data_IF_524192049067
#
_entry.id   IF_524192049067
#
_cell.length_a   1.000
_cell.length_b   1.000
_cell.length_c   1.000
_cell.angle_alpha   90.00
_cell.angle_beta   90.00
_cell.angle_gamma   90.00
#
_symmetry.space_group_name_H-M   'P 1'
#
loop_
_entity.id
_entity.type
_entity.pdbx_description
1 polymer ?
#
# COMPACT_ATOMS: atom_id res chain seq x y z
N UNK A 1 3.73 9.53 27.18
CA UNK A 1 4.47 9.32 26.13
C UNK A 1 3.84 10.36 24.76
N UNK A 2 4.85 10.83 24.04
CA UNK A 2 4.09 11.91 23.01
C UNK A 2 4.02 10.70 22.08
N UNK A 3 2.76 11.12 21.16
CA UNK A 3 2.57 10.93 19.74
C UNK A 3 3.19 11.81 18.93
N UNK A 4 4.19 11.52 18.04
CA UNK A 4 4.90 12.28 17.22
C UNK A 4 4.10 11.92 15.64
N UNK A 5 3.21 12.89 15.37
CA UNK A 5 3.05 12.64 13.68
C UNK A 5 4.24 13.12 13.37
N UNK A 6 4.96 12.34 12.77
CA UNK A 6 5.64 12.83 11.39
C UNK A 6 5.17 13.05 10.48
N UNK A 7 5.48 14.16 9.88
CA UNK A 7 5.24 15.46 8.84
C UNK A 7 6.74 15.70 8.43
N UNK A 8 7.03 14.51 7.17
CA UNK A 8 8.72 14.93 6.80
C UNK A 8 8.46 16.01 6.33
N UNK A 9 9.39 16.78 7.02
CA UNK A 9 9.78 17.50 6.45
C UNK A 9 11.55 18.00 6.86
N UNK A 10 11.54 19.46 5.86
CA UNK A 10 13.38 19.46 5.50
C UNK A 10 13.71 20.15 6.76
N UNK A 11 14.47 18.89 7.80
CA UNK A 11 15.47 19.42 9.19
C UNK A 11 15.70 18.26 9.83
N UNK A 12 16.59 18.60 10.97
CA UNK A 12 17.01 17.50 11.84
C UNK A 12 16.29 17.32 12.82
N UNK A 13 14.68 16.83 13.18
CA UNK A 13 14.70 16.59 14.36
C UNK A 13 15.77 16.37 15.72
N UNK A 14 15.84 17.13 16.29
CA UNK A 14 16.55 16.79 17.94
C UNK A 14 15.45 16.07 18.80
N UNK A 15 15.14 15.20 18.92
CA UNK A 15 14.46 14.31 19.76
C UNK A 15 15.62 13.77 20.96
N UNK A 16 15.70 14.49 21.77
CA UNK A 16 16.60 14.25 22.85
C UNK A 16 15.80 12.99 23.53
N UNK A 17 14.54 12.64 23.75
CA UNK A 17 13.59 11.74 24.66
C UNK A 17 12.94 10.70 23.63
N UNK A 18 12.70 11.24 22.31
CA UNK A 18 11.89 10.35 21.80
C UNK A 18 11.93 8.54 21.97
N UNK A 19 11.91 7.98 22.58
CA UNK A 19 11.66 6.56 22.42
C UNK A 19 12.15 5.95 20.83
N UNK A 20 13.07 5.18 20.79
CA UNK A 20 13.68 4.34 19.37
C UNK A 20 12.10 3.51 18.44
N UNK A 21 10.78 3.62 18.93
CA UNK A 21 9.96 2.98 18.59
C UNK A 21 8.99 3.48 18.07
N UNK A 22 8.78 2.97 16.66
CA UNK A 22 7.63 3.90 15.78
C UNK A 22 6.64 2.42 15.35
N UNK A 23 5.17 2.92 16.44
CA UNK A 23 4.39 2.39 16.18
C UNK A 23 3.42 2.77 14.94
N UNK A 24 3.25 1.61 13.68
CA UNK A 24 2.64 1.79 12.15
C UNK A 24 1.32 1.09 12.64
N UNK A 25 0.37 1.75 12.16
CA UNK A 25 -1.31 1.35 12.41
C UNK A 25 -2.24 1.32 11.26
N UNK A 26 -1.66 0.05 10.14
CA UNK A 26 -3.02 0.07 8.78
C UNK A 26 -4.19 -0.06 9.32
N UNK A 27 -5.06 0.00 8.34
CA UNK A 27 -6.45 -0.44 8.22
C UNK A 27 -6.67 -2.22 8.51
N UNK A 28 -7.48 -2.63 8.56
CA UNK A 28 -7.64 -3.99 9.15
C UNK A 28 -8.33 -4.49 7.54
N UNK A 29 -7.36 -5.49 7.08
CA UNK A 29 -8.10 -5.96 5.18
C UNK A 29 -6.96 -5.25 4.74
N UNK A 30 -6.68 -4.57 4.84
CA UNK A 30 -5.04 -3.70 3.81
C UNK A 30 -4.06 -3.90 4.02
N UNK A 31 -3.18 -4.38 2.90
CA UNK A 31 -1.75 -4.80 3.02
C UNK A 31 -1.13 -2.96 2.66
N UNK A 32 -0.73 -2.74 3.63
CA UNK A 32 0.36 -1.38 3.33
C UNK A 32 2.08 -1.76 2.66
N UNK A 33 2.43 -0.99 1.97
CA UNK A 33 3.65 -1.31 1.29
C UNK A 33 4.68 -0.51 1.86
N UNK A 34 5.51 -0.28 2.71
CA UNK A 34 6.61 0.40 3.04
C UNK A 34 7.78 -0.28 2.93
N UNK A 35 8.96 1.11 2.40
CA UNK A 35 10.44 1.18 2.54
C UNK A 35 10.93 1.58 4.06
N UNK A 36 11.47 0.45 4.28
CA UNK A 36 12.32 0.64 5.71
C UNK A 36 13.99 -0.18 5.36
N UNK A 37 14.47 1.09 5.45
CA UNK A 37 15.88 0.99 5.10
C UNK A 37 16.40 0.55 3.60
N UNK A 38 15.73 0.48 2.63
CA UNK A 38 15.67 0.29 1.18
C UNK A 38 15.42 -1.40 1.41
N UNK A 39 15.08 -1.92 1.97
CA UNK A 39 14.07 -3.12 1.87
C UNK A 39 12.11 -3.02 2.00
N UNK A 40 11.76 -3.49 0.83
CA UNK A 40 10.16 -3.66 0.84
C UNK A 40 9.30 -4.44 1.74
N UNK A 41 8.63 -3.90 2.34
CA UNK A 41 7.83 -4.61 3.27
C UNK A 41 6.64 -4.52 3.12
N UNK A 42 5.61 -5.51 3.52
CA UNK A 42 3.65 -5.13 3.36
C UNK A 42 3.49 -5.48 4.70
N UNK A 43 2.85 -4.67 5.42
CA UNK A 43 2.56 -4.82 7.07
C UNK A 43 0.95 -5.15 6.45
N UNK A 44 0.40 -5.91 7.18
CA UNK A 44 -1.08 -6.41 7.38
C UNK A 44 -2.07 -5.92 8.05
N UNK A 45 -1.68 -4.87 9.12
CA UNK A 45 -2.41 -4.51 10.10
C UNK A 45 -1.41 -3.48 11.05
N UNK A 46 -1.04 -4.02 12.11
CA UNK A 46 -0.09 -3.12 13.31
C UNK A 46 1.47 -3.79 13.51
N UNK A 47 2.56 -2.86 13.00
CA UNK A 47 3.87 -3.34 13.67
C UNK A 47 3.97 -2.48 14.57
N UNK A 48 5.27 -3.04 15.37
CA UNK A 48 6.10 -1.96 16.09
C UNK A 48 7.68 -1.71 15.38
N UNK A 49 8.01 -1.23 14.84
CA UNK A 49 9.15 -0.55 14.58
C UNK A 49 10.21 -0.01 15.72
N UNK A 50 11.48 -0.87 15.75
CA UNK A 50 12.22 -0.18 16.50
C UNK A 50 13.34 -0.23 15.62
N UNK A 51 14.32 1.04 15.88
CA UNK A 51 15.61 1.49 15.75
C UNK A 51 16.51 1.12 16.36
N UNK A 52 18.08 1.12 16.47
CA UNK A 52 18.81 1.23 17.24
C UNK A 52 20.36 1.51 16.14
N UNK A 53 21.05 2.56 16.56
CA UNK A 53 22.75 2.66 15.80
C UNK A 53 23.84 1.53 16.67
N UNK A 54 24.29 0.62 15.86
CA UNK A 54 25.06 -0.22 16.68
C UNK A 54 26.19 -0.27 15.55
N UNK A 55 27.08 -0.68 16.49
CA UNK A 55 29.04 -0.68 15.85
C UNK A 55 29.00 -2.29 14.90
N UNK A 56 29.30 -2.82 13.70
CA UNK A 56 29.59 -3.97 13.35
C UNK A 56 29.59 -4.73 14.39
N UNK A 57 30.57 -4.50 15.19
CA UNK A 57 31.39 -5.61 16.01
C UNK A 57 30.64 -6.30 17.24
N UNK A 58 29.77 -5.52 17.72
CA UNK A 58 28.80 -5.38 18.38
C UNK A 58 27.31 -6.09 17.99
N UNK A 59 26.89 -6.13 16.71
CA UNK A 59 26.31 -6.50 15.77
C UNK A 59 26.76 -8.19 15.42
N UNK A 60 27.41 -8.33 14.94
CA UNK A 60 28.51 -9.77 15.24
C UNK A 60 28.39 -10.89 16.73
N UNK A 61 28.09 -10.01 17.91
CA UNK A 61 27.79 -10.56 19.17
C UNK A 61 26.31 -11.14 19.13
N UNK A 62 25.14 -10.32 18.35
CA UNK A 62 24.09 -10.66 18.33
C UNK A 62 23.61 -12.28 17.46
N UNK A 63 23.31 -13.27 18.10
CA UNK A 63 23.35 -14.18 17.12
C UNK A 63 21.97 -14.60 16.48
N UNK A 64 21.22 -13.85 16.07
CA UNK A 64 20.22 -13.32 15.21
C UNK A 64 20.35 -13.02 14.08
N UNK A 65 21.09 -11.98 14.09
CA UNK A 65 21.60 -11.33 12.84
C UNK A 65 23.01 -11.78 12.22
N UNK A 66 23.82 -12.62 13.18
CA UNK A 66 25.31 -12.96 12.63
C UNK A 66 25.09 -13.60 11.75
N UNK A 67 24.41 -14.61 11.23
CA UNK A 67 24.48 -15.46 10.41
C UNK A 67 24.02 -14.67 8.75
N UNK A 68 23.66 -13.63 8.69
CA UNK A 68 23.12 -12.45 7.71
C UNK A 68 24.84 -11.84 7.87
N UNK A 69 25.67 -11.28 8.62
CA UNK A 69 26.65 -10.46 8.72
C UNK A 69 28.08 -10.96 8.41
N UNK A 70 27.85 -12.33 7.89
CA UNK A 70 29.46 -13.39 8.41
C UNK A 70 30.12 -13.18 7.34
N UNK A 71 29.41 -12.91 6.12
CA UNK A 71 29.61 -13.02 4.59
C UNK A 71 30.52 -11.59 4.32
N UNK A 72 30.25 -10.49 5.46
CA UNK A 72 30.78 -9.24 5.32
C UNK A 72 32.00 -8.69 6.34
N UNK A 73 32.81 -8.36 5.37
CA UNK A 73 34.58 -7.85 6.24
C UNK A 73 34.11 -6.67 6.15
N UNK A 74 33.97 -6.01 7.29
CA UNK A 74 33.97 -4.56 7.94
C UNK A 74 34.18 -4.39 8.89
N UNK A 75 35.16 -3.49 9.81
CA UNK A 75 35.97 -2.69 10.36
C UNK A 75 34.65 -2.68 11.66
N UNK A 76 35.47 -3.27 13.12
CA UNK A 76 34.20 -3.47 14.01
C UNK A 76 33.85 -2.16 14.62
N UNK A 77 34.44 -1.10 14.26
CA UNK A 77 33.74 0.45 14.67
C UNK A 77 32.82 0.89 13.77
N UNK A 78 32.97 0.04 12.60
CA UNK A 78 31.47 0.30 11.59
C UNK A 78 30.11 0.47 12.29
N UNK A 79 29.79 1.51 11.75
CA UNK A 79 28.10 1.70 12.34
C UNK A 79 27.08 1.47 11.34
N UNK A 80 25.60 1.13 12.08
CA UNK A 80 25.01 0.38 11.88
C UNK A 80 23.69 0.46 11.80
N UNK A 81 22.46 0.85 11.48
CA UNK A 81 21.25 0.65 11.61
C UNK A 81 20.61 -0.60 11.91
N UNK A 82 20.33 -1.13 13.43
CA UNK A 82 19.71 -2.24 13.40
C UNK A 82 18.10 -1.63 13.36
N UNK A 83 17.02 -2.48 12.48
CA UNK A 83 15.76 -2.33 12.78
C UNK A 83 15.40 -3.52 12.79
N UNK A 84 14.62 -3.46 13.88
CA UNK A 84 13.37 -4.61 14.42
C UNK A 84 12.18 -4.25 14.00
N UNK A 85 11.42 -5.73 13.61
CA UNK A 85 10.20 -4.87 13.37
C UNK A 85 9.40 -6.03 14.13
N UNK A 86 8.52 -5.80 15.25
CA UNK A 86 7.40 -7.07 15.48
C UNK A 86 5.95 -6.70 14.95
N UNK A 87 5.69 -7.58 15.16
CA UNK A 87 3.88 -7.99 14.60
C UNK A 87 2.87 -7.65 16.15
N UNK A 88 2.28 -6.78 15.86
CA UNK A 88 1.77 -6.38 17.44
C UNK A 88 -0.12 -6.66 16.76
N UNK A 89 -0.40 -7.02 15.67
CA UNK A 89 -1.45 -7.27 15.02
C UNK A 89 -1.55 -7.50 13.29
N UNK A 90 -1.82 -8.24 12.57
CA UNK A 90 -2.10 -9.18 11.61
C UNK A 90 -0.51 -9.73 11.23
N UNK A 91 0.04 -9.66 10.11
CA UNK A 91 1.05 -10.53 9.81
C UNK A 91 2.36 -8.89 8.92
N UNK A 92 3.48 -9.57 8.32
CA UNK A 92 4.38 -8.93 7.44
C UNK A 92 4.90 -9.80 6.59
N UNK A 93 4.58 -9.40 5.06
CA UNK A 93 5.91 -10.25 4.21
C UNK A 93 6.92 -8.99 3.98
N UNK A 94 8.28 -9.25 3.57
CA UNK A 94 9.04 -9.07 3.60
C UNK A 94 10.02 -9.83 2.85
N UNK A 95 11.11 -8.59 1.63
CA UNK A 95 11.85 -9.18 0.85
C UNK A 95 11.16 -10.21 -0.61
N UNK A 96 10.13 -8.93 -0.85
CA UNK A 96 9.38 -9.55 -2.19
C UNK A 96 8.55 -10.91 -1.73
N UNK A 97 8.20 -10.94 -0.32
CA UNK A 97 7.74 -11.87 0.05
C UNK A 97 8.31 -13.58 -0.01
N UNK A 98 9.39 -13.30 0.24
CA UNK A 98 10.27 -14.28 0.58
C UNK A 98 10.35 -14.76 2.49
N UNK A 99 10.41 -13.71 3.25
CA UNK A 99 9.84 -13.76 4.78
C UNK A 99 8.69 -13.51 4.93
N UNK A 100 7.72 -14.31 5.85
CA UNK A 100 6.54 -14.36 6.20
C UNK A 100 6.54 -14.37 7.55
N UNK A 101 6.29 -13.02 8.48
CA UNK A 101 6.50 -12.64 10.03
C UNK A 101 5.06 -12.68 10.03
N UNK A 102 4.86 -13.78 11.29
CA UNK A 102 3.21 -13.71 11.88
C UNK A 102 2.77 -13.01 12.79
N UNK A 103 1.98 -13.06 13.95
CA UNK A 103 1.32 -12.39 15.05
C UNK A 103 2.71 -12.56 16.03
N UNK A 104 2.89 -12.22 16.90
CA UNK A 104 3.74 -12.24 17.82
C UNK A 104 5.39 -12.48 17.56
N UNK A 105 5.55 -12.49 16.30
CA UNK A 105 6.82 -12.68 15.99
C UNK A 105 7.52 -11.60 15.86
N UNK A 106 8.85 -11.68 15.57
CA UNK A 106 9.76 -10.00 15.04
C UNK A 106 11.18 -10.92 13.93
N UNK A 107 11.13 -9.89 13.10
CA UNK A 107 12.37 -9.76 12.40
C UNK A 107 12.74 -8.15 12.34
N UNK A 108 14.89 -9.06 12.06
CA UNK A 108 15.54 -8.23 12.01
C UNK A 108 15.99 -7.91 10.44
N UNK A 109 16.66 -6.49 10.15
CA UNK A 109 17.53 -5.76 9.46
C UNK A 109 18.72 -5.44 9.60
N UNK A 110 19.79 -5.32 9.28
CA UNK A 110 21.09 -4.23 9.16
C UNK A 110 21.55 -3.34 8.14
N UNK A 111 21.24 -2.35 8.18
CA UNK A 111 21.87 -1.56 7.06
C UNK A 111 23.60 -0.88 7.87
N UNK A 112 24.16 -1.35 7.34
CA UNK A 112 26.06 -0.74 7.59
C UNK A 112 26.28 0.29 6.79
N UNK A 113 27.06 1.62 7.57
CA UNK A 113 27.12 2.85 7.01
C UNK A 113 28.33 2.93 6.64
N UNK A 114 29.30 3.69 6.19
CA UNK A 114 30.25 4.17 5.73
C UNK A 114 30.72 5.37 6.60
N UNK A 115 31.98 5.87 6.80
CA UNK A 115 31.99 7.15 7.88
C UNK A 115 31.24 8.25 7.15
N UNK A 116 30.97 8.14 5.77
CA UNK A 116 30.08 9.49 5.56
C UNK A 116 28.89 9.09 5.48
N UNK A 117 28.13 8.15 6.54
CA UNK A 117 27.29 7.91 6.39
C UNK A 117 26.08 7.48 4.77
N UNK A 118 27.05 6.54 3.77
CA UNK A 118 26.54 6.06 3.20
C UNK A 118 26.20 4.53 3.01
N UNK A 119 25.03 3.54 2.78
CA UNK A 119 24.85 2.83 3.01
C UNK A 119 26.09 2.01 2.27
N UNK A 120 26.39 1.50 3.01
CA UNK A 120 27.69 0.00 2.60
C UNK A 120 26.99 -1.30 2.37
N UNK A 121 25.66 -1.70 2.54
CA UNK A 121 24.86 -2.32 2.18
C UNK A 121 23.89 -2.28 3.27
N UNK A 122 22.38 -3.18 3.09
CA UNK A 122 21.35 -3.76 3.68
C UNK A 122 21.07 -5.09 3.48
N UNK A 123 21.00 -5.74 4.81
CA UNK A 123 20.35 -7.20 4.65
C UNK A 123 18.94 -7.35 4.70
N UNK A 124 18.46 -8.33 3.76
CA UNK A 124 16.58 -9.12 3.88
C UNK A 124 16.66 -9.09 5.42
N UNK A 125 15.52 -8.84 5.73
CA UNK A 125 14.89 -9.31 6.98
C UNK A 125 14.90 -10.64 7.22
N UNK A 126 15.95 -11.06 8.56
CA UNK A 126 15.78 -12.64 9.39
C UNK A 126 14.71 -12.94 9.39
N UNK A 127 14.87 -14.61 8.86
CA UNK A 127 13.99 -15.50 9.80
C UNK A 127 12.56 -14.97 11.16
N UNK A 128 11.28 -15.07 11.31
CA UNK A 128 10.67 -14.82 11.99
C UNK A 128 11.32 -15.62 13.48
N UNK A 129 11.49 -14.60 14.97
CA UNK A 129 11.80 -15.35 15.51
C UNK A 129 10.27 -14.85 16.66
N UNK A 130 10.06 -15.79 17.69
CA UNK A 130 8.82 -15.61 18.45
C UNK A 130 9.44 -14.18 19.72
N UNK A 131 8.64 -13.25 20.01
CA UNK A 131 8.63 -12.35 20.81
C UNK A 131 8.19 -13.38 22.17
N UNK A 132 9.38 -12.78 23.00
CA UNK A 132 8.84 -13.28 24.25
C UNK A 132 8.72 -12.59 25.55
N UNK A 133 8.75 -11.28 25.36
CA UNK A 133 8.50 -10.05 26.17
C UNK A 133 7.41 -9.01 25.55
N UNK A 134 6.31 -8.97 25.66
CA UNK A 134 5.30 -7.67 25.11
C UNK A 134 5.71 -6.46 26.02
N UNK A 135 6.23 -6.39 27.16
CA UNK A 135 5.73 -5.81 28.10
C UNK A 135 6.24 -4.20 27.82
N UNK A 136 7.42 -4.08 26.93
CA UNK A 136 7.75 -2.69 26.68
C UNK A 136 6.11 -2.30 25.55
N UNK A 137 5.62 -2.86 25.51
CA UNK A 137 4.07 -2.59 24.83
C UNK A 137 2.62 -2.26 25.48
N UNK A 138 2.76 -2.58 26.74
CA UNK A 138 1.71 -2.67 27.46
C UNK A 138 1.03 -0.96 27.67
N UNK A 139 1.97 -0.32 27.23
CA UNK A 139 1.57 1.42 27.71
C UNK A 139 0.87 1.46 26.73
N UNK A 140 0.76 0.98 25.81
CA UNK A 140 0.11 1.09 24.60
C UNK A 140 -1.11 1.02 24.27
N UNK A 141 -1.87 -0.07 25.39
CA UNK A 141 -3.27 -0.63 25.71
C UNK A 141 -4.14 1.00 26.31
N UNK A 142 -3.82 1.41 26.97
CA UNK A 142 -4.11 2.19 27.67
C UNK A 142 -4.64 3.45 27.00
N UNK A 143 -3.76 3.67 25.88
CA UNK A 143 -3.79 5.26 25.19
C UNK A 143 -4.95 5.26 24.53
N UNK A 144 -5.53 6.42 24.50
CA UNK A 144 -6.79 6.86 23.90
C UNK A 144 -6.29 6.82 21.94
N UNK A 145 -5.94 6.11 21.67
CA UNK A 145 -6.10 6.30 20.18
C UNK A 145 -7.54 6.58 19.23
N UNK A 146 -7.22 7.82 18.85
CA UNK A 146 -7.93 8.65 17.92
C UNK A 146 -9.26 7.43 17.24
N UNK A 147 -8.96 6.38 16.97
CA UNK A 147 -9.65 5.67 15.86
C UNK A 147 -9.54 4.02 16.08
N UNK A 148 -8.91 3.69 16.59
CA UNK A 148 -8.42 1.79 17.08
C UNK A 148 -7.77 1.97 18.42
N UNK A 149 -8.47 1.57 19.26
CA UNK A 149 -7.55 1.14 20.48
C UNK A 149 -6.41 -0.30 20.26
N UNK A 150 -5.31 -0.07 20.46
CA UNK A 150 -4.31 -0.68 20.23
C UNK A 150 -4.65 -2.04 21.13
N UNK A 151 -5.37 -3.18 20.65
CA UNK A 151 -4.89 -4.39 21.61
C UNK A 151 -3.60 -5.15 21.28
N UNK A 152 -2.87 -5.39 21.96
CA UNK A 152 -2.14 -6.34 22.13
C UNK A 152 -2.39 -7.88 22.14
N UNK A 153 -1.38 -8.40 21.04
CA UNK A 153 -2.12 -10.00 21.03
C UNK A 153 -2.19 -10.55 22.45
N UNK A 154 -3.26 -11.35 22.30
CA UNK A 154 -2.90 -12.76 23.94
C UNK A 154 -2.02 -13.29 23.65
N UNK A 155 -1.48 -13.88 24.94
CA UNK A 155 -0.04 -15.20 25.03
C UNK A 155 -1.21 -16.77 24.17
N UNK A 156 -2.44 -16.60 23.96
CA UNK A 156 -3.36 -17.63 23.34
C UNK A 156 -3.13 -17.31 21.84
N UNK A 157 -3.98 -16.05 21.31
CA UNK A 157 -3.32 -15.84 20.00
C UNK A 157 -1.72 -15.96 19.52
N UNK A 158 -0.72 -15.39 20.14
CA UNK A 158 0.27 -15.90 19.69
C UNK A 158 0.81 -17.74 19.83
N UNK A 159 0.19 -18.09 20.66
CA UNK A 159 0.17 -19.51 20.64
C UNK A 159 -0.17 -20.28 19.45
N UNK A 160 -1.35 -19.79 19.23
CA UNK A 160 -2.39 -20.20 18.21
C UNK A 160 -1.56 -20.02 16.70
N UNK A 161 -0.90 -18.80 16.96
CA UNK A 161 0.06 -18.13 15.73
C UNK A 161 0.95 -19.19 15.05
N UNK A 162 1.85 -19.28 16.40
CA UNK A 162 2.91 -20.12 16.68
C UNK A 162 2.41 -21.80 15.98
N UNK A 163 1.45 -22.38 16.69
CA UNK A 163 1.03 -23.82 16.15
C UNK A 163 0.53 -23.97 14.96
N UNK A 164 0.11 -22.16 13.81
CA UNK A 164 -0.49 -22.59 12.47
C UNK A 164 0.72 -22.22 12.09
N UNK A 165 2.22 -21.64 12.40
CA UNK A 165 3.13 -21.73 11.78
C UNK A 165 3.47 -20.53 10.79
N UNK A 166 4.78 -20.60 10.20
CA UNK A 166 5.23 -19.30 9.56
C UNK A 166 4.79 -19.70 8.22
N UNK A 167 3.72 -20.58 7.52
CA UNK A 167 3.62 -20.92 6.35
C UNK A 167 2.40 -20.70 5.73
N UNK A 168 1.54 -20.59 6.53
CA UNK A 168 -0.05 -20.60 6.86
C UNK A 168 0.04 -18.59 6.22
N UNK A 169 0.50 -18.26 4.94
CA UNK A 169 0.33 -16.85 4.81
C UNK A 169 -1.66 -16.57 4.55
N UNK A 170 -2.19 -15.85 5.90
CA UNK A 170 -3.45 -15.61 5.59
C UNK A 170 -3.80 -14.92 4.60
N UNK A 171 -5.41 -16.28 4.01
CA UNK A 171 -5.63 -15.43 2.87
C UNK A 171 -5.96 -13.96 2.86
N UNK A 172 -5.54 -13.05 2.52
CA UNK A 172 -5.88 -11.58 2.61
C UNK A 172 -7.45 -11.54 2.66
N UNK A 173 -7.83 -11.34 3.82
CA UNK A 173 -8.90 -10.97 4.22
C UNK A 173 -9.58 -9.94 3.14
N UNK A 174 -10.42 -10.77 2.05
CA UNK A 174 -11.14 -10.50 0.94
C UNK A 174 -12.06 -9.42 1.38
N UNK A 175 -12.09 -8.03 1.36
CA UNK A 175 -13.13 -7.12 1.63
C UNK A 175 -14.26 -7.70 1.84
N UNK A 176 -15.30 -7.48 2.60
CA UNK A 176 -16.64 -7.97 2.56
C UNK A 176 -17.63 -7.97 1.19
N UNK A 177 -18.04 -8.16 0.18
CA UNK A 177 -18.85 -7.42 -0.96
C UNK A 177 -19.98 -6.89 -0.41
N UNK A 178 -19.42 -5.48 -0.15
CA UNK A 178 -20.53 -4.74 0.16
C UNK A 178 -22.01 -4.29 -1.18
N UNK A 179 -22.86 -5.17 -0.37
CA UNK A 179 -23.77 -5.63 -1.10
C UNK A 179 -24.32 -4.00 -2.02
N UNK A 180 -24.80 -3.67 -2.68
CA UNK A 180 -24.55 -2.16 -3.17
C UNK A 180 -26.02 -1.67 -2.22
N UNK A 181 -25.67 -0.73 -2.26
CA UNK A 181 -27.02 0.23 -1.17
C UNK A 181 -27.96 0.55 -2.72
N UNK A 182 -28.83 -0.23 -2.89
CA UNK A 182 -29.75 0.29 -3.61
C UNK A 182 -30.08 2.17 -3.41
N UNK A 183 -30.09 2.95 -4.43
CA UNK A 183 -30.28 4.33 -3.94
C UNK A 183 -31.80 4.38 -4.03
N UNK A 184 -32.95 4.75 -2.75
CA UNK A 184 -33.71 5.39 -2.90
C UNK A 184 -34.05 6.04 -3.26
N UNK A 185 -34.58 6.16 -4.73
CA UNK A 185 -34.80 7.42 -5.66
C UNK A 185 -35.70 8.41 -5.34
N UNK A 186 -35.31 9.22 -5.10
CA UNK A 186 -36.40 10.79 -4.59
C UNK A 186 -37.53 11.02 -5.45
N UNK A 187 -38.32 10.79 -4.71
CA UNK A 187 -39.93 11.00 -5.29
C UNK A 187 -40.03 12.44 -5.46
N UNK A 188 -39.61 13.42 -7.32
CA UNK A 188 -39.84 14.24 -7.20
C UNK A 188 -41.23 14.50 -7.99
N UNK A 189 -42.62 14.95 -7.35
CA UNK A 189 -43.27 14.95 -7.76
C UNK A 189 -43.38 16.43 -8.80
N UNK A 190 -43.45 16.32 -9.78
CA UNK A 190 -43.54 17.15 -11.19
C UNK A 190 -44.64 17.09 -11.87
N UNK A 191 -45.60 18.06 -12.82
CA UNK A 191 -46.91 17.83 -13.27
C UNK A 191 -46.74 16.89 -14.65
N UNK A 192 -48.05 16.08 -14.02
CA UNK A 192 -48.19 14.73 -15.45
C UNK A 192 -48.14 15.31 -16.99
N UNK A 193 -47.28 14.44 -17.52
CA UNK A 193 -48.05 14.45 -18.77
C UNK A 193 -49.00 13.82 -19.26
N UNK A 194 -50.29 14.27 -19.98
CA UNK A 194 -51.14 13.67 -20.40
C UNK A 194 -50.68 12.36 -20.50
N UNK A 195 -51.38 11.62 -20.46
CA UNK A 195 -51.27 10.17 -20.97
C UNK A 195 -52.06 9.49 -21.95
N UNK A 196 -51.38 9.16 -23.01
CA UNK A 196 -52.21 8.24 -24.43
C UNK A 196 -52.50 6.96 -23.66
N UNK A 197 -53.74 7.43 -23.71
CA UNK A 197 -54.22 5.97 -23.23
C UNK A 197 -54.03 4.69 -24.38
N UNK A 198 -53.38 3.39 -24.01
CA UNK A 198 -53.35 2.09 -24.76
C UNK A 198 -51.93 1.76 -24.92
N UNK A 199 -50.54 1.94 -23.94
CA UNK A 199 -49.46 1.55 -23.31
C UNK A 199 -49.32 1.01 -21.99
N UNK A 200 -49.34 -0.53 -22.18
CA UNK A 200 -49.56 -1.31 -20.89
C UNK A 200 -47.81 -0.76 -20.90
N UNK A 201 -47.43 -0.75 -19.15
CA UNK A 201 -45.94 -0.65 -19.18
C UNK A 201 -45.42 -1.89 -19.47
N UNK A 202 -43.95 -1.92 -20.51
CA UNK A 202 -43.36 -2.36 -21.12
C UNK A 202 -42.22 -2.35 -19.53
N UNK A 203 -42.11 -3.60 -19.33
CA UNK A 203 -41.20 -3.99 -17.88
C UNK A 203 -39.83 -3.19 -18.60
N UNK A 204 -39.03 -2.23 -17.45
CA UNK A 204 -37.56 -1.49 -17.77
C UNK A 204 -36.94 -2.88 -18.01
N UNK A 205 -36.15 -3.39 -19.32
CA UNK A 205 -35.54 -4.70 -19.10
C UNK A 205 -34.64 -4.78 -18.21
N UNK A 206 -34.76 -5.59 -17.18
CA UNK A 206 -33.53 -6.09 -16.27
C UNK A 206 -32.26 -6.61 -16.33
N UNK A 207 -31.67 -5.66 -16.76
CA UNK A 207 -30.28 -5.47 -16.87
C UNK A 207 -29.55 -7.17 -16.75
N UNK A 208 -28.89 -7.88 -17.52
CA UNK A 208 -28.93 -9.42 -17.18
C UNK A 208 -27.34 -9.24 -16.51
N UNK A 209 -27.13 -9.29 -15.03
CA UNK A 209 -26.14 -9.28 -14.19
C UNK A 209 -24.90 -10.03 -14.32
N UNK A 210 -24.86 -10.88 -15.76
CA UNK A 210 -23.72 -11.37 -16.50
C UNK A 210 -22.79 -10.56 -17.35
N UNK A 211 -23.87 -9.49 -17.68
CA UNK A 211 -23.49 -8.56 -18.87
C UNK A 211 -22.39 -7.63 -18.27
N UNK A 212 -21.16 -7.47 -19.20
CA UNK A 212 -20.30 -6.50 -18.99
C UNK A 212 -21.01 -5.12 -18.77
N UNK A 213 -20.36 -4.29 -17.58
CA UNK A 213 -20.95 -3.10 -17.17
C UNK A 213 -20.70 -1.87 -16.70
N UNK A 214 -20.53 -1.11 -17.11
CA UNK A 214 -19.80 0.31 -16.28
C UNK A 214 -20.90 0.96 -15.00
N UNK A 215 -21.46 0.25 -14.94
CA UNK A 215 -22.46 0.63 -14.04
C UNK A 215 -22.24 1.14 -12.50
N UNK A 216 -21.77 2.26 -12.30
CA UNK A 216 -20.91 2.62 -10.73
C UNK A 216 -19.21 2.83 -11.23
N UNK A 217 -18.37 2.66 -12.29
CA UNK A 217 -17.51 2.53 -13.13
C UNK A 217 -16.82 4.09 -12.84
N UNK A 218 -16.02 4.59 -11.54
CA UNK A 218 -15.55 5.76 -11.06
C UNK A 218 -14.30 5.88 -10.44
N UNK A 219 -13.68 6.91 -10.95
CA UNK A 219 -12.77 7.43 -10.25
C UNK A 219 -12.77 7.21 -8.53
N UNK A 220 -11.75 6.93 -7.76
CA UNK A 220 -12.06 7.08 -6.27
C UNK A 220 -10.50 8.29 -6.36
N UNK A 221 -9.31 8.24 -7.50
CA UNK A 221 -8.31 8.78 -6.92
C UNK A 221 -6.94 8.68 -8.01
N UNK A 222 -6.07 9.57 -8.03
CA UNK A 222 -6.09 10.57 -7.72
C UNK A 222 -6.76 11.71 -8.31
N UNK A 223 -7.03 13.30 -7.44
CA UNK A 223 -7.14 14.22 -7.46
C UNK A 223 -6.54 14.82 -8.81
N UNK A 224 -6.62 16.48 -8.84
CA UNK A 224 -5.92 17.47 -9.28
C UNK A 224 -4.08 17.35 -9.44
N UNK A 225 -3.84 17.01 -8.56
CA UNK A 225 -2.36 16.80 -8.01
C UNK A 225 -1.82 15.46 -7.73
N UNK A 226 -0.80 15.08 -8.34
CA UNK A 226 -0.59 13.63 -8.02
C UNK A 226 1.77 13.67 -7.47
N UNK A 227 1.58 12.92 -6.75
CA UNK A 227 2.86 12.65 -6.19
C UNK A 227 3.79 12.25 -7.50
N UNK A 228 4.51 13.06 -7.51
CA UNK A 228 5.60 12.34 -8.54
C UNK A 228 6.66 10.97 -8.52
N UNK A 229 6.12 10.81 -7.07
CA UNK A 229 7.47 9.26 -7.08
C UNK A 229 6.41 8.10 -6.53
N UNK A 230 5.00 8.53 -5.94
CA UNK A 230 4.65 6.87 -5.32
C UNK A 230 2.78 7.29 -5.53
N UNK A 231 2.34 7.26 -6.29
CA UNK A 231 0.67 7.37 -6.34
C UNK A 231 0.07 6.20 -6.52
N UNK A 232 -0.79 6.23 -6.07
CA UNK A 232 -2.28 5.30 -6.47
C UNK A 232 -3.44 5.80 -7.25
N UNK A 233 -3.37 4.98 -8.13
CA UNK A 233 -4.62 5.52 -9.26
C UNK A 233 -5.50 4.44 -8.81
N UNK A 234 -6.43 4.46 -8.14
CA UNK A 234 -7.89 4.16 -7.72
C UNK A 234 -9.33 4.29 -8.39
N UNK A 235 -10.00 3.63 -8.55
CA UNK A 235 -11.46 3.01 -8.94
C UNK A 235 -12.75 1.98 -8.74
N UNK A 236 -13.87 2.34 -8.75
CA UNK A 236 -14.50 1.77 -8.28
C UNK A 236 -14.64 0.20 -9.20
N UNK A 237 -14.92 -0.82 -9.19
CA UNK A 237 -15.30 -1.95 -9.77
C UNK A 237 -16.28 -1.61 -10.84
N UNK A 238 -15.65 -1.97 -12.26
CA UNK A 238 -16.71 -2.81 -12.88
C UNK A 238 -17.54 -3.91 -13.17
N UNK A 239 -18.43 -4.36 -13.84
CA UNK A 239 -19.11 -5.44 -13.38
C UNK A 239 -18.80 -6.31 -14.52
N UNK A 240 -18.31 -7.77 -14.57
CA UNK A 240 -18.16 -8.73 -15.67
C UNK A 240 -17.02 -7.97 -16.89
N UNK A 241 -15.97 -7.48 -16.22
CA UNK A 241 -15.00 -7.15 -17.36
C UNK A 241 -13.39 -8.11 -17.01
N UNK A 242 -12.56 -8.34 -17.75
CA UNK A 242 -11.53 -8.97 -18.03
C UNK A 242 -10.56 -8.21 -17.01
N UNK A 243 -10.49 -7.48 -17.14
CA UNK A 243 -9.29 -6.51 -16.16
C UNK A 243 -9.37 -5.33 -16.57
N UNK A 244 -8.41 -3.96 -15.93
CA UNK A 244 -8.12 -2.97 -16.34
C UNK A 244 -6.95 -2.55 -16.93
N UNK A 245 -6.92 -1.38 -17.61
CA UNK A 245 -5.30 -0.74 -17.85
C UNK A 245 -5.36 0.59 -17.65
N UNK A 246 -4.22 1.20 -17.13
CA UNK A 246 -4.02 2.47 -16.96
C UNK A 246 -2.75 3.10 -17.91
N UNK A 247 -3.37 4.12 -18.53
CA UNK A 247 -2.46 4.97 -19.58
C UNK A 247 -2.20 6.03 -18.94
N UNK A 248 -0.61 6.06 -19.06
CA UNK A 248 -0.06 7.11 -18.43
C UNK A 248 0.91 8.12 -19.67
N UNK A 249 0.96 9.47 -19.78
CA UNK A 249 1.63 10.09 -20.57
C UNK A 249 2.23 11.08 -19.88
N UNK A 250 3.60 11.80 -20.64
CA UNK A 250 4.05 12.76 -19.77
C UNK A 250 3.98 13.98 -20.84
N UNK A 251 3.32 15.35 -20.14
CA UNK A 251 3.20 16.76 -21.08
C UNK A 251 3.78 17.87 -20.22
N UNK A 252 4.30 17.95 -21.27
CA UNK A 252 5.51 19.63 -21.27
C UNK A 252 5.26 20.68 -20.95
N UNK A 253 5.58 22.01 -20.52
CA UNK A 253 4.84 22.93 -20.30
C UNK A 253 4.35 23.69 -21.32
N UNK A 254 4.43 23.42 -22.47
CA UNK A 254 3.58 23.83 -23.61
C UNK A 254 1.97 22.90 -23.71
N UNK A 255 2.15 21.71 -23.00
CA UNK A 255 0.80 21.41 -22.67
C UNK A 255 0.93 20.13 -24.15
N UNK A 256 1.77 19.75 -24.45
CA UNK A 256 2.06 18.99 -25.58
C UNK A 256 2.27 17.69 -25.09
N UNK A 257 1.79 15.87 -25.29
CA UNK A 257 2.32 15.07 -24.77
C UNK A 257 3.48 14.97 -25.67
N UNK A 258 4.48 14.38 -24.68
CA UNK A 258 6.35 14.08 -24.77
C UNK A 258 5.85 12.77 -25.46
N UNK A 259 6.66 12.47 -26.85
CA UNK A 259 6.82 11.37 -27.41
C UNK A 259 7.81 10.43 -26.88
N UNK A 260 6.70 9.05 -26.64
CA UNK A 260 7.68 7.91 -26.48
C UNK A 260 7.38 7.66 -24.43
N UNK A 261 6.90 8.88 -24.25
CA UNK A 261 6.50 9.19 -22.69
C UNK A 261 5.31 7.80 -22.41
N UNK A 262 4.45 6.92 -23.05
CA UNK A 262 3.70 6.53 -23.17
C UNK A 262 3.87 5.04 -22.04
N UNK A 263 2.80 4.54 -21.06
CA UNK A 263 3.28 3.88 -20.46
C UNK A 263 1.61 3.08 -19.88
N UNK A 264 1.98 1.84 -20.19
CA UNK A 264 0.41 0.93 -19.86
C UNK A 264 0.74 -0.16 -18.50
N UNK A 265 -0.04 -0.17 -17.66
CA UNK A 265 -0.25 -0.71 -16.25
C UNK A 265 -1.56 -1.66 -16.99
N UNK A 266 -1.33 -3.12 -16.82
CA UNK A 266 -2.77 -3.68 -17.07
C UNK A 266 -2.70 -4.89 -15.71
N UNK A 267 -3.68 -4.80 -15.22
CA UNK A 267 -4.13 -5.79 -13.75
C UNK A 267 -5.68 -6.04 -14.06
N UNK A 268 -5.75 -7.31 -13.07
CA UNK A 268 -6.77 -8.29 -13.17
C UNK A 268 -8.08 -7.75 -12.88
N UNK A 269 -8.95 -8.26 -12.90
CA UNK A 269 -10.43 -7.96 -12.93
C UNK A 269 -10.85 -7.70 -11.45
N UNK A 270 -10.33 -8.25 -10.44
CA UNK A 270 -10.52 -8.44 -9.16
C UNK A 270 -9.79 -6.89 -8.44
N UNK A 271 -9.19 -6.03 -9.22
CA UNK A 271 -7.98 -5.15 -8.75
C UNK A 271 -8.69 -3.88 -9.27
N UNK A 272 -8.68 -2.97 -8.42
CA UNK A 272 -9.19 -1.55 -7.84
C UNK A 272 -8.45 -0.38 -7.52
N UNK A 273 -6.86 -0.72 -7.74
CA UNK A 273 -6.02 0.52 -7.92
C UNK A 273 -4.56 -0.18 -8.62
N UNK A 274 -3.71 1.19 -9.28
CA UNK A 274 -2.29 0.60 -9.69
C UNK A 274 -1.61 1.08 -8.86
N UNK A 275 -0.88 0.81 -8.14
CA UNK A 275 0.51 1.80 -7.55
C UNK A 275 1.60 1.98 -8.47
N UNK A 276 1.81 3.34 -8.91
CA UNK A 276 3.33 3.61 -9.79
C UNK A 276 3.85 4.31 -9.63
N UNK A 277 5.74 4.84 -9.40
CA UNK A 277 6.04 5.83 -9.80
C UNK A 277 6.73 6.29 -10.89
N UNK A 278 5.84 7.57 -10.87
CA UNK A 278 5.62 8.28 -12.40
C UNK A 278 6.28 8.87 -12.88
N UNK A 279 7.64 9.47 -12.08
CA UNK A 279 8.99 9.92 -12.82
C UNK A 279 10.03 8.49 -13.23
N UNK A 280 9.80 7.69 -12.32
CA UNK A 280 10.83 6.34 -12.89
C UNK A 280 10.48 5.73 -13.79
N UNK A 281 8.67 5.55 -14.49
CA UNK A 281 8.44 5.31 -15.10
C UNK A 281 8.02 5.73 -16.71
N UNK A 282 7.93 7.09 -15.94
CA UNK A 282 7.55 8.16 -17.79
C UNK A 282 9.44 8.91 -17.92
N UNK A 283 9.99 8.12 -16.95
CA UNK A 283 11.40 8.19 -17.69
C UNK A 283 12.02 9.53 -16.73
N UNK A 284 13.40 9.92 -17.44
CA UNK A 284 14.46 11.31 -16.99
C UNK A 284 13.64 12.35 -17.77
N UNK A 285 12.38 11.98 -18.22
CA UNK A 285 11.41 14.24 -18.34
C UNK A 285 11.46 13.98 -17.07
N UNK A 286 11.33 15.35 -16.74
CA UNK A 286 10.48 16.44 -15.75
C UNK A 286 9.44 16.83 -16.12
N UNK A 287 8.53 16.22 -16.10
CA UNK A 287 6.96 16.97 -16.96
C UNK A 287 6.58 17.49 -15.34
N UNK A 288 5.81 18.64 -16.14
CA UNK A 288 5.08 19.11 -15.00
C UNK A 288 3.46 18.61 -14.74
N UNK A 289 3.36 17.75 -15.50
CA UNK A 289 2.15 17.32 -16.06
C UNK A 289 2.22 16.33 -16.20
N UNK A 290 1.47 15.24 -15.84
CA UNK A 290 0.74 13.92 -16.67
C UNK A 290 -0.68 13.80 -17.38
N UNK A 291 -0.95 13.11 -18.37
CA UNK A 291 -2.09 13.24 -19.01
C UNK A 291 -1.96 11.38 -18.84
N UNK A 292 -3.63 11.04 -18.18
CA UNK A 292 -3.55 9.75 -17.93
C UNK A 292 -5.37 9.22 -17.56
N UNK A 293 -5.30 8.33 -18.35
CA UNK A 293 -6.77 7.65 -18.21
C UNK A 293 -7.12 5.82 -18.05
N UNK A 294 -8.05 5.38 -16.99
CA UNK A 294 -8.18 4.00 -16.49
C UNK A 294 -9.31 3.49 -17.62
N UNK A 295 -9.22 2.31 -18.07
CA UNK A 295 -10.00 2.00 -18.86
C UNK A 295 -10.15 0.32 -18.25
N UNK A 296 -11.66 -0.23 -18.36
CA UNK A 296 -12.20 -1.07 -17.80
C UNK A 296 -11.80 -2.02 -19.52
N UNK A 297 -11.40 -3.39 -19.31
CA UNK A 297 -11.08 -3.99 -20.69
C UNK A 297 -12.35 -5.25 -20.64
N UNK A 298 -12.71 -5.62 -21.75
CA UNK A 298 -13.46 -7.12 -21.91
C UNK A 298 -12.99 -7.60 -23.20
N UNK A 299 -13.23 -9.18 -23.23
CA UNK A 299 -13.03 -9.78 -24.44
C UNK A 299 -13.85 -9.45 -25.51
N UNK A 300 -13.78 -9.77 -26.69
CA UNK A 300 -14.64 -9.15 -27.70
C UNK A 300 -15.17 -10.69 -28.32
N UNK A 301 -16.11 -10.71 -29.27
CA UNK A 301 -15.90 -11.85 -29.77
C UNK A 301 -15.12 -12.62 -30.41
N UNK A 302 -13.93 -12.60 -30.50
CA UNK A 302 -12.77 -13.05 -31.28
C UNK A 302 -11.69 -13.20 -30.08
N UNK A 303 -11.67 -13.07 -28.99
CA UNK A 303 -11.17 -12.69 -27.57
C UNK A 303 -10.04 -11.93 -27.51
N UNK A 304 -10.03 -10.94 -28.35
CA UNK A 304 -8.99 -9.86 -28.31
C UNK A 304 -9.46 -8.76 -26.93
N UNK A 305 -8.61 -8.06 -26.40
CA UNK A 305 -8.95 -7.26 -25.09
C UNK A 305 -9.72 -5.95 -26.19
N UNK A 306 -10.49 -5.48 -25.64
CA UNK A 306 -11.25 -4.26 -26.53
C UNK A 306 -11.31 -3.29 -25.00
N UNK A 307 -11.63 -2.03 -24.90
CA UNK A 307 -12.42 -1.15 -23.64
C UNK A 307 -14.06 -1.11 -23.81
N UNK A 308 -14.29 -1.64 -22.47
CA UNK A 308 -15.73 -1.46 -22.70
C UNK A 308 -15.89 0.00 -21.86
N UNK A 309 -15.41 0.74 -21.58
CA UNK A 309 -15.27 2.17 -20.56
C UNK A 309 -13.86 2.47 -20.37
N UNK A 310 -13.81 4.26 -20.29
CA UNK A 310 -12.77 4.88 -19.93
C UNK A 310 -12.96 6.41 -18.94
N UNK A 311 -12.08 6.17 -17.97
CA UNK A 311 -11.63 7.24 -17.21
C UNK A 311 -11.10 8.31 -17.61
N UNK A 312 -11.36 9.09 -18.27
CA UNK A 312 -10.52 10.28 -18.49
C UNK A 312 -10.85 10.77 -20.26
N UNK A 313 -9.50 11.35 -20.55
CA UNK A 313 -8.12 11.59 -19.85
C UNK A 313 -8.67 12.47 -18.66
N UNK A 314 -7.62 12.50 -17.93
CA UNK A 314 -7.24 13.48 -16.52
C UNK A 314 -5.97 13.70 -17.09
N UNK A 315 -5.88 15.37 -16.59
CA UNK A 315 -4.46 15.47 -16.47
C UNK A 315 -4.18 16.51 -14.93
N UNK A 316 -2.76 15.94 -14.18
CA UNK A 316 -2.77 16.34 -12.97
C UNK A 316 -1.16 16.95 -13.17
N UNK A 317 -1.25 17.89 -12.33
CA UNK A 317 -0.06 18.44 -11.84
C UNK A 317 0.95 17.69 -11.17
N UNK A 318 2.43 17.59 -11.19
CA UNK A 318 3.16 16.85 -10.69
C UNK A 318 3.52 17.88 -9.23
N UNK A 319 3.09 17.22 -8.20
CA UNK A 319 3.46 18.21 -7.45
C UNK A 319 4.78 18.00 -6.33
N UNK A 320 6.22 18.55 -7.33
CA UNK A 320 7.30 18.92 -6.45
C UNK A 320 7.57 19.10 -5.02
N UNK A 321 6.74 18.75 -4.28
CA UNK A 321 6.65 19.17 -2.81
C UNK A 321 8.77 19.51 -2.33
N UNK A 322 8.80 20.36 -1.66
CA UNK A 322 10.23 20.21 -0.52
C UNK A 322 10.10 19.19 -0.27
N UNK A 323 10.57 18.22 -0.40
CA UNK A 323 10.55 17.29 0.16
C UNK A 323 12.16 16.93 0.90
#
# INVERSE_FOLDING_TARGET
>A
MQAFYFRTGIGRPVCEEAPDLLVIQGPEEVRIALNINGAEVEIGSTIALKSSELTFGALMGDGSVRPVLESFDLPENTACLLSEITILHGDMLANGGGTFVPLGHQSKSVACLSDERQPLFTTEFTPPQLVEDFTPFESLEDFPFPRYPLTLPSPEEIQQSVQNGPRVKPTPTRLPRIAPIIPVQPTSSGPRPTSVPGQKPTAAPTANPNQPSCAGFNLIGPGQQVDPYNQLFAWTPATNVAGYQLAMQAVDYSGNIISGSLKLYRVGPTETGIYTSILRDLGSFEPQSISWVIQALVFDANQNLTTLCELGPYRSTLYYGPG
#
